data_IF_837957715797
#
_entry.id   IF_837957715797
#
_cell.length_a   1.000
_cell.length_b   1.000
_cell.length_c   1.000
_cell.angle_alpha   90.00
_cell.angle_beta   90.00
_cell.angle_gamma   90.00
#
_symmetry.space_group_name_H-M   'P 1'
#
loop_
_entity.id
_entity.type
_entity.pdbx_description
1 polymer ?
#
# COMPACT_ATOMS: atom_id res chain seq x y z
N UNK A 1 33.03 22.23 -11.61
CA UNK A 1 32.32 21.60 -12.33
C UNK A 1 31.58 21.13 -11.00
N UNK A 2 30.46 22.16 -10.13
CA UNK A 2 29.69 21.87 -8.95
C UNK A 2 28.83 20.49 -9.28
N UNK A 3 29.57 19.85 -8.42
CA UNK A 3 28.14 18.50 -8.15
C UNK A 3 26.78 19.76 -7.17
N UNK A 4 25.81 19.63 -8.06
CA UNK A 4 24.59 20.08 -7.85
C UNK A 4 24.17 18.97 -6.48
N UNK A 5 24.39 19.87 -5.40
CA UNK A 5 23.52 18.91 -4.23
C UNK A 5 22.35 18.86 -3.98
N UNK A 6 21.42 17.68 -5.48
CA UNK A 6 19.78 17.76 -5.50
C UNK A 6 20.03 17.05 -4.28
N UNK A 7 19.37 17.83 -3.25
CA UNK A 7 18.62 16.95 -1.66
C UNK A 7 16.87 16.60 -2.58
N UNK A 8 17.56 15.66 -3.05
CA UNK A 8 16.35 15.02 -3.74
C UNK A 8 14.84 14.93 -1.86
N UNK A 9 14.31 15.60 -1.73
CA UNK A 9 13.06 15.57 -0.64
C UNK A 9 12.61 14.02 -0.73
N UNK A 10 13.82 12.45 -0.60
CA UNK A 10 13.23 11.37 -0.57
C UNK A 10 12.32 11.25 0.14
N UNK A 11 10.82 10.87 0.61
CA UNK A 11 10.00 10.35 1.27
C UNK A 11 10.49 8.75 2.19
N UNK A 12 10.55 9.29 3.31
CA UNK A 12 10.52 8.25 4.26
C UNK A 12 9.68 6.91 4.10
N UNK A 13 10.13 5.51 3.93
CA UNK A 13 9.12 4.75 4.17
C UNK A 13 8.14 4.38 4.97
N UNK A 14 8.70 4.97 6.30
CA UNK A 14 8.09 5.12 7.92
C UNK A 14 6.72 6.03 7.50
N UNK A 15 7.52 7.15 6.63
CA UNK A 15 6.23 8.30 6.86
C UNK A 15 4.83 8.18 5.89
N UNK A 16 5.27 7.17 4.68
CA UNK A 16 4.31 6.79 3.51
C UNK A 16 3.62 5.45 5.05
N UNK A 17 3.78 4.83 5.27
CA UNK A 17 3.33 3.66 6.40
C UNK A 17 2.16 4.41 7.16
N UNK A 18 3.00 5.53 8.00
CA UNK A 18 1.96 6.13 8.87
C UNK A 18 0.65 6.73 8.17
N UNK A 19 0.85 7.76 6.91
CA UNK A 19 0.07 8.05 6.01
C UNK A 19 -1.27 7.70 5.44
N UNK A 20 -0.83 5.94 4.85
CA UNK A 20 -1.59 4.88 4.56
C UNK A 20 -2.33 4.19 5.64
N UNK A 21 -1.94 4.00 7.02
CA UNK A 21 -2.43 3.50 8.00
C UNK A 21 -3.35 4.76 8.31
N UNK A 22 -3.02 5.80 8.39
CA UNK A 22 -4.39 7.16 9.16
C UNK A 22 -5.34 6.99 8.35
N UNK A 23 -5.14 7.23 6.53
CA UNK A 23 -6.56 7.20 6.00
C UNK A 23 -6.95 5.98 6.07
N UNK A 24 -6.18 4.81 6.42
CA UNK A 24 -7.07 3.54 5.94
C UNK A 24 -7.87 3.35 7.22
N UNK A 25 -7.18 3.22 8.50
CA UNK A 25 -8.28 3.71 9.67
C UNK A 25 -9.06 4.58 9.80
N UNK A 26 -8.86 5.81 9.28
CA UNK A 26 -10.44 6.86 8.99
C UNK A 26 -11.45 6.59 8.46
N UNK A 27 -10.99 5.96 7.22
CA UNK A 27 -12.16 5.25 6.65
C UNK A 27 -13.12 4.13 7.03
N UNK A 28 -12.13 3.14 7.75
CA UNK A 28 -12.76 2.16 8.27
C UNK A 28 -13.24 2.25 9.75
N UNK A 29 -12.79 3.09 10.16
CA UNK A 29 -13.28 3.61 11.67
C UNK A 29 -14.80 4.62 10.83
N UNK A 30 -14.77 5.10 10.53
CA UNK A 30 -16.40 5.70 9.66
C UNK A 30 -17.54 5.23 9.38
N UNK A 31 -16.88 4.05 8.64
CA UNK A 31 -17.68 2.96 8.49
C UNK A 31 -18.39 2.38 9.44
N UNK A 32 -17.13 1.59 10.16
CA UNK A 32 -17.84 0.61 11.13
C UNK A 32 -18.34 1.35 12.16
N UNK A 33 -18.25 2.62 12.62
CA UNK A 33 -19.11 3.92 13.57
C UNK A 33 -20.35 3.62 13.35
N UNK A 34 -20.72 4.03 11.79
CA UNK A 34 -22.31 4.14 11.19
C UNK A 34 -23.02 2.64 11.46
N UNK A 35 -22.36 1.34 11.35
CA UNK A 35 -23.08 0.17 11.49
C UNK A 35 -23.15 -0.16 13.09
N UNK A 36 -21.85 0.08 13.93
CA UNK A 36 -21.83 -0.23 15.02
C UNK A 36 -22.71 0.68 16.25
N UNK A 37 -23.20 2.02 15.66
CA UNK A 37 -22.79 3.34 16.54
C UNK A 37 -22.08 3.05 17.73
N UNK A 38 -20.72 2.50 17.82
CA UNK A 38 -19.64 2.91 18.50
C UNK A 38 -18.82 3.91 18.48
N UNK A 39 -18.05 4.85 19.08
CA UNK A 39 -17.06 5.85 19.11
C UNK A 39 -16.30 5.69 17.97
N UNK A 40 -16.48 6.35 17.10
CA UNK A 40 -15.63 6.35 15.97
C UNK A 40 -14.08 6.68 16.30
N UNK A 41 -14.30 7.46 18.09
CA UNK A 41 -12.20 7.91 17.78
C UNK A 41 -11.72 6.51 18.98
N UNK A 42 -12.53 6.38 19.51
CA UNK A 42 -11.92 4.94 19.76
C UNK A 42 -11.87 3.46 19.04
N UNK A 43 -13.02 4.00 17.58
CA UNK A 43 -12.47 2.87 16.71
C UNK A 43 -10.74 3.21 16.00
N UNK A 44 -11.00 4.72 15.61
CA UNK A 44 -9.62 4.97 14.97
C UNK A 44 -8.46 4.58 15.48
N UNK A 45 -8.40 5.02 17.11
CA UNK A 45 -6.69 4.72 17.40
C UNK A 45 -6.47 3.33 17.93
N UNK A 46 -8.17 2.38 17.47
CA UNK A 46 -7.33 0.46 17.70
C UNK A 46 -6.90 0.39 16.30
N UNK A 47 -7.96 1.11 15.40
CA UNK A 47 -7.48 0.78 13.97
C UNK A 47 -5.98 1.23 13.39
N UNK A 48 -5.77 2.29 13.49
CA UNK A 48 -4.65 2.82 13.73
C UNK A 48 -3.34 2.39 14.09
N UNK A 49 -3.62 1.56 15.29
CA UNK A 49 -2.24 0.62 15.90
C UNK A 49 -2.18 -0.63 15.13
N UNK A 50 -3.47 -1.22 14.84
CA UNK A 50 -3.25 -2.76 14.00
C UNK A 50 -2.94 -2.36 12.78
N UNK A 51 -3.11 -1.20 12.11
CA UNK A 51 -2.32 -1.04 10.72
C UNK A 51 -1.28 -0.64 10.25
N UNK A 52 -1.02 -0.16 11.47
CA UNK A 52 0.58 0.62 11.42
C UNK A 52 1.82 -0.92 11.50
N UNK A 53 0.88 -1.68 12.87
CA UNK A 53 1.94 -2.80 12.50
C UNK A 53 1.84 -3.94 11.83
N UNK A 54 0.76 -3.61 10.93
CA UNK A 54 0.31 -4.49 9.78
C UNK A 54 0.16 -4.36 8.34
N UNK A 55 1.01 -3.44 8.41
CA UNK A 55 1.28 -2.91 7.10
C UNK A 55 2.90 -3.22 6.60
N UNK A 56 3.43 -3.75 5.75
CA UNK A 56 4.67 -4.46 5.60
C UNK A 56 4.86 -3.99 3.99
N UNK A 57 6.27 -3.92 4.19
CA UNK A 57 6.28 -3.66 2.27
C UNK A 57 7.85 -4.27 2.20
N UNK A 58 7.89 -5.38 0.73
CA UNK A 58 8.79 -5.53 0.21
C UNK A 58 9.83 -4.59 -0.49
N UNK A 59 10.87 -5.48 -0.56
CA UNK A 59 11.94 -4.67 -1.18
C UNK A 59 12.07 -3.93 -2.44
N UNK A 60 11.48 -4.74 -3.23
CA UNK A 60 10.87 -4.07 -4.78
C UNK A 60 10.03 -3.19 -4.44
N UNK A 61 8.86 -2.65 -3.44
CA UNK A 61 8.22 -1.41 -2.74
C UNK A 61 8.94 -0.62 -2.30
N UNK A 62 9.95 -0.75 -1.52
CA UNK A 62 10.60 0.09 -1.00
C UNK A 62 11.76 0.75 -1.78
N UNK A 63 12.14 0.07 -2.49
CA UNK A 63 13.33 0.53 -4.07
C UNK A 63 12.83 1.32 -4.94
N UNK A 64 11.31 1.33 -4.82
CA UNK A 64 10.59 1.79 -6.19
C UNK A 64 10.36 3.26 -5.24
N UNK A 65 9.60 2.99 -4.16
CA UNK A 65 9.09 4.56 -3.60
C UNK A 65 10.66 5.45 -3.94
N UNK A 66 12.02 5.08 -3.36
CA UNK A 66 13.10 5.96 -3.11
C UNK A 66 13.39 6.29 -4.95
N UNK A 67 13.08 5.25 -5.99
CA UNK A 67 13.51 5.38 -7.23
C UNK A 67 12.21 6.89 -8.03
N UNK A 68 11.35 6.15 -7.36
CA UNK A 68 10.26 7.00 -8.74
C UNK A 68 9.04 7.87 -8.02
N UNK A 69 9.15 8.02 -6.79
CA UNK A 69 8.07 8.92 -6.47
C UNK A 69 9.06 10.24 -5.65
N UNK A 70 7.84 11.30 -5.69
CA UNK A 70 8.70 12.99 -5.55
C UNK A 70 7.45 12.72 -4.11
N UNK A 71 7.76 13.99 -2.98
CA UNK A 71 6.53 14.02 -2.15
C UNK A 71 4.89 14.32 -2.19
N UNK A 72 5.23 14.97 -3.66
CA UNK A 72 4.04 15.21 -3.86
C UNK A 72 3.05 14.22 -4.78
N UNK A 73 3.80 13.49 -4.88
CA UNK A 73 3.10 11.79 -5.89
C UNK A 73 2.80 11.01 -4.49
N UNK A 74 3.04 11.03 -3.30
CA UNK A 74 3.16 10.21 -2.52
C UNK A 74 1.86 10.35 -1.79
N UNK A 75 1.27 11.42 -1.80
CA UNK A 75 -0.11 12.19 -1.30
C UNK A 75 -1.13 11.21 -1.88
N UNK A 76 -0.60 10.96 -3.56
CA UNK A 76 -1.48 10.14 -4.85
C UNK A 76 -1.35 8.62 -4.31
N UNK A 77 -0.01 8.25 -4.11
CA UNK A 77 0.37 6.69 -3.97
C UNK A 77 -0.27 5.93 -2.51
N UNK A 78 -0.39 6.95 -1.30
CA UNK A 78 -0.57 6.44 -0.24
C UNK A 78 -2.32 6.53 -0.44
N UNK A 79 -3.14 7.40 -0.86
CA UNK A 79 -4.21 7.19 -0.97
C UNK A 79 -5.05 5.99 -2.23
N UNK A 80 -4.06 5.88 -3.56
CA UNK A 80 -4.20 4.52 -4.02
C UNK A 80 -3.67 3.32 -3.38
N UNK A 81 -3.15 3.29 -2.69
CA UNK A 81 -2.93 1.99 -1.38
C UNK A 81 -4.02 1.63 -0.39
N UNK A 82 -4.20 3.29 -0.05
CA UNK A 82 -5.54 2.99 0.96
C UNK A 82 -6.59 2.41 0.28
N UNK A 83 -6.91 2.68 -0.67
CA UNK A 83 -8.02 2.00 -1.38
C UNK A 83 -8.15 1.34 -1.98
N UNK A 84 -6.75 0.55 -2.43
CA UNK A 84 -6.37 -0.91 -2.55
C UNK A 84 -6.27 -2.02 -1.07
N UNK A 85 -5.95 -1.74 -0.42
CA UNK A 85 -6.24 -2.16 1.01
C UNK A 85 -7.30 -2.75 1.57
N UNK A 86 -8.27 -1.57 1.02
CA UNK A 86 -9.91 -2.07 1.54
C UNK A 86 -10.67 -2.27 0.15
N UNK A 87 -10.38 -2.94 -0.94
CA UNK A 87 -11.15 -3.29 -2.08
C UNK A 87 -10.11 -4.61 -1.84
N UNK A 88 -9.09 -5.07 -1.26
CA UNK A 88 -8.46 -6.48 -1.38
C UNK A 88 -9.15 -7.15 -0.42
N UNK A 89 -9.23 -8.52 -0.59
CA UNK A 89 -10.24 -9.48 -0.19
C UNK A 89 -9.35 -10.59 1.06
N UNK A 90 -9.41 -10.52 1.93
CA UNK A 90 -8.74 -11.74 2.59
C UNK A 90 -8.99 -12.91 1.78
N UNK A 91 -8.25 -13.85 1.42
CA UNK A 91 -7.90 -14.83 0.80
C UNK A 91 -8.00 -15.73 1.87
N UNK A 92 -8.63 -16.64 2.47
CA UNK A 92 -8.63 -17.62 3.50
C UNK A 92 -8.72 -19.34 2.89
N UNK A 93 -8.35 -19.87 3.46
CA UNK A 93 -8.42 -21.74 3.60
C UNK A 93 -8.55 -22.33 4.97
N UNK A 94 -10.00 -22.46 5.30
CA UNK A 94 -10.25 -22.84 6.73
C UNK A 94 -9.62 -21.28 7.55
N UNK A 95 -9.28 -21.69 8.62
CA UNK A 95 -8.63 -21.01 9.77
C UNK A 95 -7.14 -19.97 9.14
N UNK A 96 -6.80 -20.35 7.47
CA UNK A 96 -5.46 -20.22 7.62
C UNK A 96 -5.16 -19.10 6.56
N UNK A 97 -4.96 -17.92 6.63
CA UNK A 97 -4.64 -17.07 5.58
C UNK A 97 -3.89 -17.68 4.48
N UNK A 98 -4.27 -17.51 3.76
CA UNK A 98 -3.04 -17.71 2.31
C UNK A 98 -2.76 -16.27 1.40
N UNK A 99 -1.32 -16.12 1.84
CA UNK A 99 -0.46 -14.96 1.32
C UNK A 99 -0.69 -14.82 -0.25
N UNK A 100 -1.53 -14.68 -0.84
CA UNK A 100 -1.73 -14.34 -2.01
C UNK A 100 -1.57 -12.70 -2.87
N UNK A 101 -0.90 -12.62 -3.47
CA UNK A 101 -0.68 -11.22 -4.08
C UNK A 101 -1.96 -10.90 -5.28
N UNK A 102 -2.47 -9.66 -4.71
CA UNK A 102 -3.55 -9.35 -6.18
C UNK A 102 -3.52 -7.87 -6.30
N UNK A 103 -3.44 -7.81 -7.51
CA UNK A 103 -3.37 -6.85 -8.36
C UNK A 103 -4.65 -5.68 -8.80
N UNK A 104 -4.15 -4.52 -7.88
CA UNK A 104 -5.51 -3.42 -7.95
C UNK A 104 -5.28 -2.45 -8.81
N UNK A 105 -6.16 -2.04 -9.73
CA UNK A 105 -5.97 -0.68 -10.45
C UNK A 105 -6.56 0.42 -9.62
N UNK A 106 -6.02 1.45 -9.42
CA UNK A 106 -6.83 2.43 -8.87
C UNK A 106 -6.76 3.35 -9.88
N UNK A 107 -8.24 3.56 -10.71
CA UNK A 107 -8.55 4.08 -12.12
C UNK A 107 -8.88 5.46 -11.79
N UNK A 108 -9.23 6.17 -10.69
CA UNK A 108 -8.54 7.38 -10.44
C UNK A 108 -6.95 8.01 -10.84
N UNK A 109 -6.31 7.29 -10.59
CA UNK A 109 -4.89 7.90 -10.11
C UNK A 109 -4.23 6.99 -11.61
N UNK A 110 -4.45 5.73 -11.95
CA UNK A 110 -3.57 4.91 -13.00
C UNK A 110 -2.74 4.40 -12.24
N UNK A 111 -2.31 4.10 -10.92
CA UNK A 111 -1.54 3.79 -10.08
C UNK A 111 -1.84 2.38 -9.57
N UNK A 112 -1.04 0.83 -10.45
CA UNK A 112 -1.58 -0.09 -9.90
C UNK A 112 -0.89 -0.47 -8.51
N UNK A 113 -1.78 -1.31 -8.11
CA UNK A 113 -1.04 -1.71 -6.38
C UNK A 113 -1.07 -3.36 -6.26
N UNK A 114 -0.14 -3.62 -6.32
CA UNK A 114 -0.04 -4.95 -6.19
C UNK A 114 0.57 -5.18 -4.86
N UNK A 115 -0.43 -6.41 -3.62
CA UNK A 115 -0.45 -6.11 -2.20
C UNK A 115 -0.68 -7.97 -1.98
N UNK A 116 -0.33 -8.04 -1.20
CA UNK A 116 -0.84 -9.52 -0.51
C UNK A 116 -1.37 -8.76 0.69
N UNK A 117 -2.98 -9.65 1.58
CA UNK A 117 -3.80 -9.11 2.17
C UNK A 117 -3.65 -10.19 3.51
N UNK A 118 -3.07 -10.01 4.49
CA UNK A 118 -2.80 -11.06 5.74
C UNK A 118 -3.54 -10.39 7.06
N UNK A 119 -4.95 -11.03 6.73
CA UNK A 119 -6.31 -10.81 7.98
C UNK A 119 -6.50 -9.39 7.08
N UNK A 120 -7.40 -9.07 8.35
CA UNK A 120 -8.45 -8.12 8.22
C UNK A 120 -7.94 -6.36 8.43
N UNK A 121 -6.60 -6.36 8.44
CA UNK A 121 -5.95 -5.43 9.28
C UNK A 121 -4.51 -5.45 8.76
N UNK A 122 -4.18 -6.50 8.08
CA UNK A 122 -2.66 -6.29 7.84
C UNK A 122 -2.44 -6.28 6.13
N UNK A 123 -1.40 -6.11 5.41
CA UNK A 123 -1.12 -5.90 3.87
C UNK A 123 -0.06 -6.21 4.02
N UNK A 124 1.00 -7.04 3.12
CA UNK A 124 1.92 -7.16 2.15
C UNK A 124 2.00 -6.16 0.99
N UNK A 125 2.73 -4.97 1.03
CA UNK A 125 2.95 -4.37 -0.12
C UNK A 125 4.07 -4.57 -0.61
N UNK A 126 3.80 -5.62 -2.02
CA UNK A 126 4.66 -5.86 -2.73
C UNK A 126 5.28 -5.05 -4.17
N UNK A 127 4.31 -4.29 -5.17
CA UNK A 127 5.01 -3.10 -5.63
C UNK A 127 4.09 -1.88 -5.78
N UNK A 128 4.29 -1.28 -6.58
CA UNK A 128 3.35 -0.31 -6.86
C UNK A 128 3.73 0.87 -8.49
N UNK A 129 3.17 0.61 -9.26
CA UNK A 129 3.63 1.00 -10.47
C UNK A 129 2.55 2.01 -11.40
N UNK A 130 2.56 2.77 -12.16
CA UNK A 130 1.75 3.56 -12.82
C UNK A 130 1.31 2.36 -14.41
N UNK A 131 -0.13 2.62 -14.40
CA UNK A 131 -0.33 1.57 -15.84
C UNK A 131 0.50 1.81 -16.74
N UNK A 132 0.75 0.93 -18.01
CA UNK A 132 1.20 0.90 -18.83
C UNK A 132 2.87 1.52 -18.71
N UNK A 133 3.46 1.56 -17.23
CA UNK A 133 4.83 1.88 -17.35
C UNK A 133 5.52 0.85 -16.86
N UNK A 134 4.64 -0.67 -17.47
CA UNK A 134 5.76 -1.94 -16.76
C UNK A 134 6.79 -1.91 -17.21
N UNK A 135 7.36 -1.51 -18.88
CA UNK A 135 8.35 -1.52 -18.90
C UNK A 135 9.48 -1.07 -17.86
N UNK A 136 9.41 -0.36 -16.89
CA UNK A 136 10.13 0.83 -15.55
C UNK A 136 10.31 -0.41 -14.67
N UNK A 137 9.58 -1.77 -14.51
CA UNK A 137 9.69 -3.10 -13.39
C UNK A 137 11.26 -3.19 -13.92
N UNK A 138 12.11 -3.76 -12.63
CA UNK A 138 13.44 -4.17 -12.87
C UNK A 138 12.93 -5.71 -13.42
N UNK A 139 13.67 -5.99 -13.93
CA UNK A 139 13.95 -8.22 -14.34
C UNK A 139 13.84 -8.81 -13.31
N UNK A 140 14.32 -8.36 -12.11
CA UNK A 140 13.70 -9.34 -11.05
C UNK A 140 12.55 -9.02 -10.40
N UNK A 141 12.02 -7.93 -10.71
CA UNK A 141 10.53 -7.39 -10.14
C UNK A 141 9.62 -8.16 -11.30
N UNK A 142 10.32 -8.33 -12.61
CA UNK A 142 8.81 -8.84 -13.48
C UNK A 142 8.88 -10.25 -13.32
N UNK A 143 10.18 -10.87 -12.69
CA UNK A 143 10.31 -12.30 -12.81
C UNK A 143 9.31 -12.47 -11.28
N UNK A 144 9.31 -11.91 -10.41
CA UNK A 144 8.51 -12.34 -9.00
C UNK A 144 7.12 -12.04 -9.27
N UNK A 145 6.72 -10.75 -10.07
CA UNK A 145 5.41 -10.94 -10.54
C UNK A 145 5.02 -11.64 -11.59
N UNK A 146 5.86 -12.44 -12.33
CA UNK A 146 5.08 -13.45 -13.43
C UNK A 146 5.25 -14.84 -12.32
N UNK A 147 6.10 -15.00 -11.48
CA UNK A 147 6.35 -16.13 -10.59
C UNK A 147 4.57 -16.28 -9.56
N UNK A 148 3.92 -14.92 -9.22
CA UNK A 148 2.92 -14.75 -8.81
C UNK A 148 1.72 -14.98 -9.36
N UNK A 149 2.35 -14.85 -10.83
CA UNK A 149 0.76 -14.94 -12.11
C UNK A 149 0.13 -13.74 -12.28
N UNK A 150 0.47 -12.37 -12.35
CA UNK A 150 0.20 -10.96 -12.13
C UNK A 150 0.53 -10.37 -13.28
N UNK A 151 1.55 -11.38 -14.16
CA UNK A 151 1.74 -10.54 -15.45
C UNK A 151 2.12 -11.39 -16.33
#
# INVERSE_FOLDING_TARGET
MSATNIHFNRVSLNDLINIISEKTAKSVAQKESKKTKANESFLYNNLLRSFKNGIKVTKHFANRLQQRFILDEVQVLSSAISRAIRQTQTQEVGCNHKSISQKIIDKMTGIVVVLERQGMYSAVLVTSYKLGEENLLSDEELRDLRARGLL
#
